data_IF_728196888184
#
_entry.id   IF_728196888184
#
_cell.length_a   1.000
_cell.length_b   1.000
_cell.length_c   1.000
_cell.angle_alpha   90.00
_cell.angle_beta   90.00
_cell.angle_gamma   90.00
#
_symmetry.space_group_name_H-M   'P 1'
#
loop_
_entity.id
_entity.type
_entity.pdbx_description
1 polymer ?
#
# COMPACT_ATOMS: atom_id res chain seq x y z
N UNK A 1 -15.34 20.31 15.76
CA UNK A 1 -14.45 19.74 14.66
C UNK A 1 -13.28 21.13 14.77
N UNK A 2 -12.13 20.63 15.54
CA UNK A 2 -11.11 21.58 14.76
C UNK A 2 -10.03 20.63 13.85
N UNK A 3 -10.30 21.71 12.96
CA UNK A 3 -9.26 21.29 11.87
C UNK A 3 -7.75 21.19 11.95
N UNK A 4 -7.45 20.54 12.29
CA UNK A 4 -5.63 20.16 12.42
C UNK A 4 -5.42 21.26 11.29
N UNK A 5 -4.78 22.53 11.35
CA UNK A 5 -4.27 23.66 10.79
C UNK A 5 -2.55 23.30 11.21
N UNK A 6 -1.81 21.89 10.28
CA UNK A 6 -0.38 22.09 10.34
C UNK A 6 0.12 23.37 9.49
N UNK A 7 1.21 24.10 9.93
CA UNK A 7 1.69 25.08 9.49
C UNK A 7 2.49 24.17 7.82
N UNK A 8 2.81 23.25 7.83
CA UNK A 8 3.10 22.68 6.35
C UNK A 8 2.25 24.17 5.42
N UNK A 9 3.09 24.84 4.81
CA UNK A 9 2.68 25.30 3.48
C UNK A 9 1.19 25.31 3.01
N UNK A 10 0.01 25.46 2.65
CA UNK A 10 -0.72 24.59 1.62
C UNK A 10 -0.72 24.03 0.78
N UNK A 11 -0.18 22.70 0.74
CA UNK A 11 0.18 22.11 -0.67
C UNK A 11 -1.01 22.39 -1.54
N UNK A 12 -0.90 22.96 -2.94
CA UNK A 12 -1.41 23.13 -3.88
C UNK A 12 -1.49 21.93 -5.07
N UNK A 13 -2.58 21.30 -4.83
CA UNK A 13 -2.64 20.70 -6.07
C UNK A 13 -2.17 20.68 -7.11
N UNK A 14 -1.48 19.87 -7.49
CA UNK A 14 -0.47 19.55 -8.75
C UNK A 14 -1.71 19.66 -10.16
N UNK A 15 -1.38 20.78 -10.93
CA UNK A 15 -1.87 20.27 -12.49
C UNK A 15 -1.61 19.05 -13.18
N UNK A 16 -2.66 18.48 -13.64
CA UNK A 16 -1.97 17.05 -14.64
C UNK A 16 -1.17 17.85 -15.71
N UNK A 17 -0.37 17.32 -16.59
CA UNK A 17 0.03 17.77 -17.66
C UNK A 17 -0.41 17.26 -18.91
N UNK A 18 -0.43 18.10 -20.02
CA UNK A 18 -1.34 17.72 -20.81
C UNK A 18 -1.23 16.23 -21.62
N UNK A 19 -2.03 15.70 -22.25
CA UNK A 19 -2.67 14.15 -22.53
C UNK A 19 -1.49 13.31 -23.33
N UNK A 20 -0.70 14.33 -23.96
CA UNK A 20 0.42 13.77 -24.70
C UNK A 20 1.72 13.91 -23.90
N UNK A 21 1.73 14.88 -22.81
CA UNK A 21 3.05 14.71 -21.94
C UNK A 21 3.09 13.76 -21.28
N UNK A 22 4.32 12.54 -21.20
CA UNK A 22 4.93 11.97 -19.90
C UNK A 22 5.35 12.05 -18.59
N UNK A 23 4.63 11.17 -17.97
CA UNK A 23 5.49 11.70 -16.71
C UNK A 23 6.46 10.66 -16.44
N UNK A 24 7.67 11.23 -16.07
CA UNK A 24 9.07 10.52 -15.92
C UNK A 24 8.25 10.41 -14.01
N UNK A 25 8.58 9.22 -13.62
CA UNK A 25 8.25 8.10 -13.16
C UNK A 25 9.90 7.22 -11.97
N UNK A 26 10.18 7.62 -10.79
CA UNK A 26 11.34 6.50 -9.91
C UNK A 26 10.61 6.00 -9.08
N UNK A 27 11.09 4.46 -9.11
CA UNK A 27 10.47 3.65 -8.42
C UNK A 27 11.62 3.08 -7.37
N UNK A 28 11.20 3.98 -6.01
CA UNK A 28 11.82 3.98 -4.75
C UNK A 28 12.23 2.37 -3.62
N UNK A 29 12.91 1.61 -3.65
CA UNK A 29 12.73 0.16 -2.89
C UNK A 29 13.70 -0.16 -2.21
N UNK A 30 13.71 -0.28 -0.91
CA UNK A 30 14.91 -0.74 -0.31
C UNK A 30 14.77 -2.25 0.20
N UNK A 31 16.18 -2.75 -0.41
CA UNK A 31 15.84 -4.61 0.20
C UNK A 31 17.27 -4.57 0.88
N UNK A 32 17.08 -6.12 1.49
CA UNK A 32 18.11 -6.49 1.47
C UNK A 32 18.94 -7.36 0.75
N UNK A 33 20.46 -7.88 0.92
CA UNK A 33 20.94 -8.55 -0.06
C UNK A 33 20.51 -9.41 -0.29
N UNK A 34 19.86 -10.94 0.63
CA UNK A 34 19.05 -11.38 0.01
C UNK A 34 17.58 -11.48 -0.72
N UNK A 35 16.94 -10.72 -0.65
CA UNK A 35 15.73 -10.44 -1.11
C UNK A 35 16.15 -9.99 -2.63
N UNK A 36 15.22 -10.57 -3.93
CA UNK A 36 15.13 -10.36 -4.90
C UNK A 36 13.88 -9.49 -5.43
N UNK A 37 14.84 -8.60 -6.07
CA UNK A 37 13.70 -7.30 -7.09
C UNK A 37 14.28 -7.53 -8.48
N UNK A 38 14.78 -8.80 -8.91
CA UNK A 38 14.66 -9.06 -10.72
C UNK A 38 13.23 -8.92 -11.43
N UNK A 39 12.27 -9.11 -10.62
CA UNK A 39 11.11 -9.12 -11.25
C UNK A 39 10.89 -7.23 -11.47
N UNK A 40 11.77 -6.47 -11.08
CA UNK A 40 11.40 -4.99 -11.71
C UNK A 40 12.20 -4.64 -12.93
N UNK A 41 13.41 -5.81 -13.21
CA UNK A 41 13.93 -5.80 -14.29
C UNK A 41 13.28 -6.49 -15.54
N UNK A 42 12.53 -7.93 -15.01
CA UNK A 42 12.01 -8.48 -16.11
C UNK A 42 10.24 -8.23 -16.39
N UNK A 43 9.75 -7.54 -15.39
CA UNK A 43 8.13 -7.31 -15.15
C UNK A 43 8.06 -5.88 -15.54
N UNK A 44 8.98 -4.77 -15.84
CA UNK A 44 8.51 -3.88 -16.19
C UNK A 44 9.66 -3.45 -17.36
N UNK A 45 10.67 -4.46 -17.79
CA UNK A 45 11.54 -3.89 -18.82
C UNK A 45 11.11 -2.78 -19.92
N UNK A 46 9.76 -2.75 -20.24
CA UNK A 46 9.27 -1.66 -21.28
C UNK A 46 8.95 -0.55 -20.84
N UNK A 47 9.17 -0.49 -19.24
CA UNK A 47 8.74 0.73 -18.96
C UNK A 47 10.44 1.41 -18.43
N UNK A 48 10.98 0.94 -18.14
CA UNK A 48 12.42 1.05 -17.92
C UNK A 48 13.04 1.70 -18.54
N UNK A 49 13.77 3.39 -18.25
CA UNK A 49 14.54 4.21 -19.11
C UNK A 49 15.84 3.45 -19.67
N UNK A 50 16.28 3.67 -20.51
CA UNK A 50 15.26 4.52 -21.87
C UNK A 50 14.55 4.27 -22.74
N UNK A 51 14.57 3.01 -22.19
CA UNK A 51 13.28 2.56 -23.01
C UNK A 51 11.68 3.04 -22.77
N UNK A 52 11.49 3.17 -21.43
CA UNK A 52 10.09 4.36 -21.09
C UNK A 52 10.86 5.19 -19.90
N UNK A 53 9.64 6.11 -19.31
CA UNK A 53 10.06 6.64 -18.55
C UNK A 53 9.86 6.28 -17.05
N UNK A 54 10.30 5.44 -16.80
CA UNK A 54 10.49 5.00 -15.34
C UNK A 54 11.91 4.47 -15.32
N UNK A 55 12.60 5.23 -13.91
CA UNK A 55 13.60 5.11 -13.38
C UNK A 55 13.45 4.12 -12.17
N UNK A 56 14.72 3.81 -11.83
CA UNK A 56 14.65 2.54 -10.35
C UNK A 56 15.85 3.25 -9.33
N UNK A 57 15.52 3.42 -8.21
CA UNK A 57 16.36 3.57 -6.83
C UNK A 57 16.29 2.67 -6.43
N UNK A 58 17.20 1.24 -6.04
CA UNK A 58 17.02 0.46 -4.89
C UNK A 58 17.85 0.23 -4.20
N UNK A 59 17.61 0.44 -3.12
CA UNK A 59 19.16 0.40 -2.25
C UNK A 59 18.93 -1.10 -1.43
N UNK A 60 20.65 -1.46 -1.58
CA UNK A 60 20.73 -2.59 -0.49
C UNK A 60 21.02 -2.11 1.11
N UNK A 61 20.23 -2.09 1.85
CA UNK A 61 20.09 -1.94 2.79
C UNK A 61 21.09 -2.40 4.10
N UNK A 62 22.11 -3.73 3.75
CA UNK A 62 22.46 -4.23 4.57
C UNK A 62 23.97 -4.70 3.89
N UNK A 63 24.05 -3.70 2.46
CA UNK A 63 25.46 -3.92 1.65
C UNK A 63 25.89 -2.52 1.73
N UNK A 64 27.15 -2.03 2.74
CA UNK A 64 27.78 -0.49 2.60
C UNK A 64 28.51 -0.45 1.29
N UNK A 65 28.57 -1.45 0.45
CA UNK A 65 29.56 -1.54 -0.91
C UNK A 65 28.67 -1.53 -1.78
N UNK A 66 27.27 -1.52 -1.63
CA UNK A 66 26.39 -1.05 -2.74
C UNK A 66 26.39 0.27 -3.13
N UNK A 67 25.96 0.22 -4.63
CA UNK A 67 25.84 1.64 -4.82
C UNK A 67 24.80 2.55 -4.31
N UNK A 68 23.93 1.74 -4.51
CA UNK A 68 22.69 2.86 -3.64
C UNK A 68 22.75 1.98 -2.27
N UNK A 69 23.44 2.80 -0.83
CA UNK A 69 23.03 2.10 0.74
C UNK A 69 22.85 3.65 0.98
N UNK A 70 21.40 2.98 1.93
CA UNK A 70 21.42 4.52 3.35
C UNK A 70 22.87 4.63 4.15
N UNK A 71 22.88 5.70 4.61
CA UNK A 71 23.98 5.79 5.87
C UNK A 71 23.37 4.70 6.85
N UNK A 72 23.03 4.62 7.43
CA UNK A 72 22.33 3.22 8.16
C UNK A 72 21.29 2.36 8.18
N UNK A 73 21.44 0.80 8.17
CA UNK A 73 20.19 0.25 8.46
C UNK A 73 19.27 0.35 9.56
N UNK A 74 18.41 1.40 10.08
CA UNK A 74 17.71 1.85 10.84
C UNK A 74 16.55 2.55 10.36
N UNK A 75 15.30 1.80 10.79
CA UNK A 75 13.54 2.67 11.16
C UNK A 75 13.41 1.65 9.70
N UNK A 76 13.59 0.70 9.41
CA UNK A 76 13.42 -0.45 7.81
C UNK A 76 13.36 0.72 6.41
N UNK A 77 12.37 0.88 5.93
CA UNK A 77 12.26 1.55 4.41
C UNK A 77 12.37 3.27 4.66
N UNK A 78 12.13 3.54 5.96
CA UNK A 78 12.30 4.74 6.38
C UNK A 78 13.42 5.39 5.99
N UNK A 79 14.30 4.99 6.42
CA UNK A 79 15.66 5.75 6.27
C UNK A 79 16.24 5.47 4.63
N UNK A 80 15.34 4.91 3.83
CA UNK A 80 15.90 4.50 2.18
C UNK A 80 15.01 5.73 1.65
N UNK A 81 13.54 5.84 2.14
CA UNK A 81 12.93 6.85 1.75
C UNK A 81 13.38 8.51 1.74
N UNK A 82 13.54 8.45 3.01
CA UNK A 82 14.58 9.75 3.23
C UNK A 82 15.78 10.27 2.61
N UNK A 83 16.27 8.86 2.46
CA UNK A 83 17.80 9.03 1.92
C UNK A 83 17.45 9.38 0.22
N UNK A 84 16.82 8.42 -0.49
CA UNK A 84 16.37 9.13 -1.54
C UNK A 84 15.72 10.35 -1.69
N UNK A 85 15.03 11.08 -1.25
CA UNK A 85 14.09 12.13 -0.96
C UNK A 85 15.83 13.31 -0.90
N UNK A 86 16.44 12.85 0.04
CA UNK A 86 17.61 14.41 0.51
C UNK A 86 18.29 14.23 -0.80
N UNK A 87 18.82 12.70 -1.08
CA UNK A 87 19.53 13.32 -2.31
C UNK A 87 19.80 13.68 -3.47
N UNK A 88 17.72 13.53 -4.10
CA UNK A 88 17.45 13.46 -4.81
C UNK A 88 16.55 15.26 -5.08
N UNK A 89 16.50 15.87 -4.01
CA UNK A 89 15.62 16.81 -3.97
C UNK A 89 15.36 17.54 -4.98
N UNK A 90 16.38 17.84 -5.96
CA UNK A 90 16.48 19.42 -6.66
C UNK A 90 16.36 18.35 -8.10
N UNK A 91 16.18 17.02 -8.20
CA UNK A 91 16.26 15.98 -9.79
C UNK A 91 15.11 14.83 -9.47
N UNK A 92 13.80 15.59 -8.67
CA UNK A 92 13.16 14.31 -8.30
C UNK A 92 12.48 14.17 -10.01
N UNK A 93 11.92 13.17 -10.42
CA UNK A 93 11.05 12.12 -11.10
C UNK A 93 9.55 13.36 -10.81
N UNK A 94 8.73 13.30 -11.41
CA UNK A 94 7.62 13.29 -11.44
C UNK A 94 6.96 12.78 -10.56
N UNK A 95 6.75 11.91 -10.10
CA UNK A 95 5.94 10.96 -9.38
C UNK A 95 7.51 10.00 -8.62
N UNK A 96 7.38 9.76 -7.54
CA UNK A 96 8.27 9.37 -6.75
C UNK A 96 7.66 8.06 -6.04
N UNK A 97 7.76 6.24 -6.59
CA UNK A 97 7.10 5.55 -5.68
C UNK A 97 7.67 4.84 -4.69
N UNK A 98 7.03 5.07 -4.15
CA UNK A 98 7.91 3.92 -2.46
C UNK A 98 7.04 2.80 -2.16
N UNK A 99 7.85 1.67 -2.47
CA UNK A 99 7.32 0.39 -2.21
C UNK A 99 7.78 -0.45 -1.56
N UNK A 100 7.96 -1.68 -1.32
CA UNK A 100 8.42 -3.03 -0.54
C UNK A 100 9.05 -3.93 -1.66
N UNK A 101 10.05 -4.07 -1.54
CA UNK A 101 10.86 -5.06 -1.95
C UNK A 101 10.40 -6.54 -3.00
N UNK A 102 9.30 -6.94 -2.16
CA UNK A 102 8.25 -8.74 -2.74
C UNK A 102 7.44 -8.10 -3.76
N UNK A 103 7.65 -8.99 -5.02
CA UNK A 103 6.64 -8.75 -6.11
C UNK A 103 5.35 -9.13 -5.63
N UNK A 104 5.39 -10.20 -4.74
CA UNK A 104 3.75 -10.78 -4.25
C UNK A 104 3.53 -10.72 -2.68
N UNK A 105 2.66 -9.75 -2.43
CA UNK A 105 2.59 -9.52 -1.09
C UNK A 105 0.98 -9.35 -0.59
N UNK A 106 1.21 -10.38 0.56
CA UNK A 106 -0.28 -9.81 1.02
C UNK A 106 -1.12 -8.20 1.10
N UNK A 107 0.13 -7.67 1.49
CA UNK A 107 0.26 -5.78 1.62
C UNK A 107 -0.42 -5.34 -0.13
N UNK A 108 -0.08 -5.97 -0.69
CA UNK A 108 -0.44 -5.48 -2.45
C UNK A 108 -2.25 -5.81 -2.56
N UNK A 109 -2.21 -4.90 -3.78
CA UNK A 109 -3.83 -4.74 -4.01
C UNK A 109 -4.20 -5.87 -4.87
N UNK A 110 -5.12 -6.82 -4.01
CA UNK A 110 -5.50 -8.28 -4.82
C UNK A 110 -6.64 -8.52 -5.84
N UNK A 111 -6.93 -7.24 -6.79
CA UNK A 111 -7.35 -6.99 -7.97
C UNK A 111 -6.24 -6.86 -8.75
N UNK A 112 -5.37 -6.58 -8.77
CA UNK A 112 -4.06 -6.64 -9.36
C UNK A 112 -3.05 -7.53 -8.98
N UNK A 113 -3.73 -9.04 -8.67
CA UNK A 113 -3.34 -10.66 -8.38
C UNK A 113 -1.96 -10.38 -7.13
N UNK A 114 -2.20 -9.55 -6.13
CA UNK A 114 -0.82 -9.09 -5.21
C UNK A 114 0.34 -8.79 -5.95
N UNK A 115 0.17 -8.22 -6.80
CA UNK A 115 1.00 -8.33 -7.94
C UNK A 115 1.50 -7.04 -7.71
N UNK A 116 2.98 -6.31 -7.20
CA UNK A 116 3.85 -5.12 -6.87
C UNK A 116 4.23 -4.43 -8.57
N UNK A 117 4.75 -5.48 -9.76
CA UNK A 117 4.20 -5.31 -11.00
C UNK A 117 3.27 -4.13 -11.35
N UNK A 118 2.02 -4.95 -11.33
CA UNK A 118 0.44 -4.40 -11.87
C UNK A 118 0.33 -3.43 -11.43
N UNK A 119 1.26 -3.10 -9.69
CA UNK A 119 0.59 -1.62 -8.92
C UNK A 119 1.54 -0.87 -9.82
N UNK A 120 2.51 -0.93 -10.16
CA UNK A 120 3.22 0.35 -10.66
C UNK A 120 3.03 0.70 -12.21
N UNK A 121 2.44 -0.47 -13.12
CA UNK A 121 1.72 -0.51 -14.14
C UNK A 121 0.73 0.74 -14.42
N UNK A 122 -0.32 0.42 -12.97
CA UNK A 122 -1.20 0.64 -13.57
C UNK A 122 -1.69 1.96 -12.94
N UNK A 123 -0.69 2.38 -11.98
CA UNK A 123 -0.99 3.49 -11.04
C UNK A 123 -0.57 5.17 -12.06
N UNK A 124 -2.17 5.34 -12.02
CA UNK A 124 -2.02 6.56 -12.53
C UNK A 124 -1.38 8.03 -12.22
N UNK A 125 -1.04 8.63 -12.82
CA UNK A 125 0.78 9.32 -12.40
C UNK A 125 -0.29 11.06 -12.43
N UNK A 126 -1.73 11.24 -13.19
CA UNK A 126 -2.73 12.25 -12.54
C UNK A 126 -3.53 12.08 -11.69
N UNK A 127 -3.35 11.01 -11.29
CA UNK A 127 -4.48 11.07 -9.59
C UNK A 127 -3.20 11.57 -8.86
N UNK A 128 -1.59 11.12 -8.91
CA UNK A 128 -1.07 11.32 -7.58
C UNK A 128 -0.88 12.48 -8.03
N UNK A 129 -0.85 13.60 -9.00
CA UNK A 129 -0.05 15.16 -9.52
C UNK A 129 -1.55 15.45 -8.63
N UNK A 130 -2.79 15.30 -8.93
CA UNK A 130 -3.81 15.83 -7.95
C UNK A 130 -4.00 15.73 -7.09
N UNK A 131 -3.68 14.79 -6.43
CA UNK A 131 -3.46 14.86 -4.72
C UNK A 131 -2.49 15.00 -4.26
N UNK A 132 -1.08 14.93 -4.97
CA UNK A 132 0.00 15.15 -3.96
C UNK A 132 0.64 13.72 -3.11
N UNK A 133 -0.47 13.33 -2.61
CA UNK A 133 0.18 11.95 -2.04
C UNK A 133 -1.04 11.20 -2.13
N UNK A 134 -0.70 9.58 -2.19
CA UNK A 134 -1.36 9.03 -2.75
C UNK A 134 -1.14 7.54 -2.50
N UNK A 135 -1.63 6.68 -1.23
CA UNK A 135 -1.34 5.03 -0.74
C UNK A 135 -1.96 4.57 -1.88
N UNK A 136 -0.63 3.53 -2.22
CA UNK A 136 -0.32 2.55 -3.13
C UNK A 136 -1.53 0.97 -2.80
N UNK A 137 -2.21 0.95 -1.40
CA UNK A 137 -3.19 0.45 -1.15
C UNK A 137 -4.48 0.83 -1.10
N UNK A 138 -5.14 0.33 -1.89
CA UNK A 138 -6.83 0.48 -1.70
C UNK A 138 -7.39 -0.20 -0.67
N UNK A 139 -7.48 -1.08 -0.32
CA UNK A 139 -7.89 -1.79 1.19
C UNK A 139 -7.78 -1.45 2.00
N UNK A 140 -8.72 -1.10 2.77
CA UNK A 140 -8.93 -0.85 4.33
C UNK A 140 -8.05 -1.19 5.23
N UNK A 141 -8.28 -2.39 5.41
CA UNK A 141 -8.22 -3.46 6.32
C UNK A 141 -6.33 -3.74 5.86
N UNK A 142 -5.17 -3.70 6.86
CA UNK A 142 -5.39 -2.87 8.39
C UNK A 142 -5.10 -1.30 8.05
N UNK A 143 -5.61 -0.19 8.93
CA UNK A 143 -5.87 0.67 8.85
C UNK A 143 -6.91 1.79 8.90
N UNK A 144 -7.82 1.19 8.23
CA UNK A 144 -9.07 2.12 7.90
C UNK A 144 -10.07 1.36 8.06
N UNK A 145 -11.04 1.66 8.59
CA UNK A 145 -11.80 2.66 9.24
C UNK A 145 -10.96 2.94 10.26
N UNK A 146 -11.40 4.29 10.24
CA UNK A 146 -10.21 5.54 11.54
C UNK A 146 -10.79 4.77 13.11
N UNK A 147 -12.27 4.99 12.80
CA UNK A 147 -13.14 4.62 14.05
C UNK A 147 -12.75 2.86 14.64
N UNK A 148 -12.13 1.81 13.58
CA UNK A 148 -12.06 0.67 13.52
C UNK A 148 -10.44 0.19 13.89
N UNK A 149 -9.64 0.54 12.81
CA UNK A 149 -8.56 0.51 12.84
C UNK A 149 -7.39 1.93 12.82
N UNK A 150 -7.54 2.43 13.43
CA UNK A 150 -7.07 3.94 13.65
C UNK A 150 -5.90 3.75 14.74
N UNK A 151 -4.95 4.28 14.68
CA UNK A 151 -4.16 4.16 15.60
C UNK A 151 -4.19 5.28 16.44
N UNK A 152 -4.67 4.77 17.65
CA UNK A 152 -4.63 5.93 19.07
C UNK A 152 -3.45 6.18 19.83
N UNK A 153 -2.22 7.86 19.49
CA UNK A 153 -1.14 8.26 20.13
C UNK A 153 -1.75 8.08 21.76
N UNK A 154 -0.71 7.56 22.92
CA UNK A 154 -0.56 7.37 24.24
C UNK A 154 -1.19 6.36 24.71
N UNK A 155 -2.06 4.74 23.84
CA UNK A 155 -2.41 4.69 24.57
C UNK A 155 -1.45 3.50 25.90
N UNK A 156 -2.74 3.26 26.66
CA UNK A 156 -2.11 2.82 28.18
C UNK A 156 -2.13 1.43 27.82
N UNK A 157 -2.69 0.69 27.37
CA UNK A 157 -2.54 -1.06 27.11
C UNK A 157 -1.74 -1.01 25.93
N UNK A 158 -0.94 -2.10 25.90
CA UNK A 158 0.07 -2.25 25.19
C UNK A 158 -0.69 -3.37 24.40
N UNK A 159 -0.95 -3.19 22.71
CA UNK A 159 -0.90 -3.97 22.34
C UNK A 159 -0.30 -4.63 21.37
N UNK A 160 -0.21 -5.98 21.27
CA UNK A 160 0.94 -6.74 20.21
C UNK A 160 0.91 -6.50 18.94
N UNK A 161 -0.07 -6.20 18.72
CA UNK A 161 -0.44 -6.04 17.18
C UNK A 161 0.19 -4.41 16.54
N UNK A 162 -0.21 -3.35 17.71
CA UNK A 162 -0.19 -2.34 17.67
C UNK A 162 0.92 -1.95 18.85
N UNK A 163 1.84 -2.03 18.28
CA UNK A 163 2.74 -1.55 19.52
C UNK A 163 3.34 0.11 19.61
N UNK A 164 2.94 0.34 18.28
CA UNK A 164 3.39 2.31 17.99
C UNK A 164 2.85 3.10 18.46
N UNK A 165 1.36 2.37 19.10
CA UNK A 165 0.28 3.13 19.93
C UNK A 165 0.76 4.12 21.06
N UNK A 166 1.50 2.80 21.73
CA UNK A 166 2.59 3.55 22.89
C UNK A 166 3.22 4.47 22.74
N UNK A 167 4.12 4.42 22.05
CA UNK A 167 5.43 5.44 21.86
C UNK A 167 5.32 6.39 20.57
N UNK A 168 3.95 6.71 20.19
CA UNK A 168 3.93 7.29 18.69
C UNK A 168 3.68 8.93 19.97
N UNK A 169 2.78 8.92 20.67
CA UNK A 169 2.81 10.04 21.13
C UNK A 169 4.21 10.60 21.78
N UNK A 170 5.11 10.30 22.33
CA UNK A 170 6.49 10.79 22.72
C UNK A 170 6.87 10.96 21.13
N UNK A 171 7.49 10.61 20.08
CA UNK A 171 8.08 10.25 19.12
C UNK A 171 7.49 11.53 18.19
N UNK A 172 6.03 11.64 18.48
CA UNK A 172 5.72 12.75 17.75
C UNK A 172 5.88 14.17 18.65
N UNK A 173 6.07 14.33 19.62
CA UNK A 173 6.42 15.55 20.36
C UNK A 173 8.14 16.48 20.19
N UNK A 174 8.62 15.02 19.43
CA UNK A 174 9.69 15.36 19.05
C UNK A 174 10.18 15.51 17.68
N UNK A 175 9.18 15.04 16.67
CA UNK A 175 9.10 15.01 15.31
C UNK A 175 8.70 16.30 14.93
N UNK A 176 7.53 16.63 15.81
CA UNK A 176 6.25 18.04 15.24
C UNK A 176 6.16 18.74 16.58
N UNK A 177 7.07 19.32 17.79
CA UNK A 177 7.22 20.15 18.41
C UNK A 177 5.88 20.94 18.51
N UNK A 178 5.68 21.92 17.35
CA UNK A 178 4.81 22.54 17.54
C UNK A 178 3.29 22.24 17.30
N UNK A 179 3.26 20.79 16.52
CA UNK A 179 1.20 20.00 16.12
C UNK A 179 1.01 19.67 17.64
N UNK A 180 0.00 19.72 17.77
CA UNK A 180 -0.92 18.87 18.60
C UNK A 180 -0.91 17.20 17.88
N UNK A 181 -0.57 16.66 19.22
CA UNK A 181 -0.99 15.21 18.67
C UNK A 181 -2.46 15.07 18.37
N UNK A 182 -2.60 14.24 17.23
CA UNK A 182 -3.74 13.89 16.90
C UNK A 182 -4.36 12.89 18.19
N UNK A 183 -5.56 12.89 17.83
CA UNK A 183 -6.54 12.08 18.89
C UNK A 183 -7.09 9.97 17.74
N UNK A 184 -5.97 9.93 16.89
CA UNK A 184 -5.91 9.01 15.95
C UNK A 184 -5.42 9.04 14.82
N UNK A 185 -4.49 8.44 14.31
CA UNK A 185 -4.07 8.20 12.83
C UNK A 185 -4.40 7.22 12.03
N UNK A 186 -4.93 7.33 10.88
CA UNK A 186 -5.66 6.45 10.26
C UNK A 186 -5.19 6.24 8.32
N UNK A 187 -5.02 5.25 8.06
CA UNK A 187 -4.43 5.29 5.97
C UNK A 187 -4.69 3.88 6.13
N UNK A 188 -4.45 3.16 4.77
CA UNK A 188 -4.53 1.78 4.47
C UNK A 188 -2.75 1.42 5.04
N UNK A 189 -2.63 0.45 5.47
CA UNK A 189 -1.03 0.21 5.77
C UNK A 189 -0.17 0.28 5.06
N UNK A 190 1.53 -0.17 5.68
CA UNK A 190 1.92 -0.99 5.01
C UNK A 190 3.37 0.23 4.34
N UNK A 191 2.89 1.76 4.49
CA UNK A 191 4.26 2.46 3.97
C UNK A 191 4.56 2.41 2.52
N UNK A 192 3.28 2.14 1.76
CA UNK A 192 3.62 1.98 0.02
C UNK A 192 2.71 2.65 -0.53
N UNK A 193 3.67 4.31 -1.15
CA UNK A 193 3.04 5.32 -1.47
C UNK A 193 3.59 5.67 -2.69
N UNK A 194 2.64 6.38 -3.56
CA UNK A 194 3.37 7.39 -4.25
C UNK A 194 3.12 9.19 -4.12
N UNK A 195 4.34 9.66 -4.61
CA UNK A 195 4.53 11.32 -3.88
C UNK A 195 4.82 11.95 -5.87
N UNK A 196 4.08 13.20 -5.96
CA UNK A 196 4.49 13.92 -6.89
C UNK A 196 6.11 14.34 -6.39
N UNK A 197 6.15 15.12 -7.41
CA UNK A 197 7.54 16.33 -7.08
C UNK A 197 7.03 17.23 -6.22
N UNK A 198 6.18 17.90 -6.65
CA UNK A 198 5.44 19.53 -5.76
C UNK A 198 5.40 18.61 -4.73
N UNK A 199 4.59 18.24 -4.14
CA UNK A 199 4.45 18.00 -2.86
C UNK A 199 5.88 17.39 -1.81
N UNK A 200 6.86 16.64 -2.49
CA UNK A 200 8.36 16.74 -1.89
C UNK A 200 8.57 18.20 -1.41
N UNK A 201 8.69 19.17 -2.30
CA UNK A 201 9.10 20.43 -2.21
C UNK A 201 8.21 21.33 -1.83
N UNK A 202 7.28 21.04 -1.41
CA UNK A 202 6.43 22.10 -0.31
C UNK A 202 6.88 21.94 0.49
N UNK A 203 7.85 21.07 1.71
CA UNK A 203 8.95 20.65 2.26
C UNK A 203 10.15 20.92 2.38
N UNK A 204 10.76 21.94 2.88
CA UNK A 204 12.31 22.30 2.15
C UNK A 204 13.24 21.26 3.27
N UNK A 205 14.10 21.02 2.19
CA UNK A 205 15.31 20.05 2.34
C UNK A 205 15.66 20.06 3.80
N UNK A 206 15.55 20.90 4.51
CA UNK A 206 15.92 20.62 5.66
C UNK A 206 15.06 19.92 6.74
N UNK A 207 13.57 19.49 6.70
CA UNK A 207 12.75 19.18 7.29
C UNK A 207 13.10 17.73 7.24
N UNK A 208 13.36 17.32 5.65
CA UNK A 208 14.04 15.77 5.48
C UNK A 208 15.30 14.98 5.94
N UNK A 209 16.27 16.32 6.04
CA UNK A 209 17.15 16.26 7.06
C UNK A 209 17.00 15.79 8.67
N UNK A 210 15.63 16.61 8.93
CA UNK A 210 15.68 16.65 10.42
C UNK A 210 15.22 15.34 10.72
N UNK A 211 14.17 14.95 9.95
CA UNK A 211 12.95 13.56 10.19
C UNK A 211 14.21 12.18 10.14
N UNK A 212 15.39 12.48 8.70
CA UNK A 212 16.54 11.28 8.90
C UNK A 212 17.43 11.47 10.22
N UNK A 213 17.99 12.82 11.29
CA UNK A 213 18.42 13.07 12.23
C UNK A 213 17.77 12.14 13.37
N UNK A 214 16.28 12.85 13.59
CA UNK A 214 16.06 12.20 14.22
C UNK A 214 16.04 10.38 14.30
N UNK A 215 15.46 9.91 13.29
CA UNK A 215 15.58 8.27 12.84
C UNK A 215 16.82 7.41 13.11
N UNK A 216 18.39 8.37 12.75
CA UNK A 216 19.25 8.05 13.54
C UNK A 216 19.37 8.07 14.77
N UNK A 217 19.15 9.01 15.24
CA UNK A 217 19.74 9.89 17.04
C UNK A 217 18.74 8.77 18.05
N UNK A 218 17.43 8.45 17.65
CA UNK A 218 16.11 7.90 18.63
C UNK A 218 16.64 6.56 19.25
N UNK A 219 16.20 6.57 20.27
CA UNK A 219 16.68 5.53 20.70
C UNK A 219 15.94 3.95 20.67
N UNK A 220 14.82 4.37 19.69
CA UNK A 220 13.44 3.24 19.48
C UNK A 220 14.38 2.55 18.56
N UNK A 221 13.69 1.05 18.75
CA UNK A 221 14.57 0.10 18.08
C UNK A 221 14.18 -0.27 16.30
N UNK A 222 14.53 -0.64 15.74
CA UNK A 222 14.51 -0.36 14.35
C UNK A 222 13.17 -0.58 13.96
N UNK A 223 12.35 -1.45 14.18
CA UNK A 223 10.72 -2.08 13.82
C UNK A 223 10.16 -1.00 14.17
N UNK A 224 10.29 -0.68 15.90
CA UNK A 224 9.50 0.05 16.41
C UNK A 224 9.04 2.02 15.51
N UNK A 225 10.49 2.06 15.11
CA UNK A 225 11.37 3.91 14.87
C UNK A 225 10.34 3.37 13.16
N UNK A 226 10.81 2.55 12.48
CA UNK A 226 10.08 2.38 11.27
C UNK A 226 8.59 2.51 11.11
N UNK A 227 7.66 1.86 12.39
CA UNK A 227 6.32 1.90 12.49
C UNK A 227 6.04 3.28 12.84
N UNK A 228 6.52 4.36 13.62
CA UNK A 228 6.48 5.64 14.01
C UNK A 228 6.10 5.75 12.56
N UNK A 229 7.05 6.22 11.63
CA UNK A 229 7.30 6.54 10.39
C UNK A 229 6.31 6.13 9.54
N UNK A 230 5.78 4.49 9.41
CA UNK A 230 4.79 3.97 8.96
C UNK A 230 3.47 5.06 8.90
N UNK A 231 3.05 5.90 10.35
CA UNK A 231 1.83 6.07 10.76
C UNK A 231 2.15 7.61 10.53
N UNK A 232 3.46 7.98 10.55
CA UNK A 232 3.06 9.52 10.01
C UNK A 232 3.53 10.58 8.64
N UNK A 233 3.58 9.33 7.37
CA UNK A 233 3.40 9.70 6.28
C UNK A 233 2.36 10.48 5.91
N UNK A 234 1.12 10.00 5.92
CA UNK A 234 0.50 10.46 5.82
C UNK A 234 -0.19 12.25 6.34
N UNK A 235 0.50 12.26 7.50
CA UNK A 235 1.27 13.72 7.57
C UNK A 235 1.69 14.41 7.32
N UNK A 236 3.22 14.03 7.30
CA UNK A 236 4.01 14.73 6.16
C UNK A 236 3.80 14.99 5.23
N UNK A 237 3.09 13.98 4.44
CA UNK A 237 2.62 14.20 2.42
C UNK A 237 1.65 14.16 2.69
N UNK A 238 0.19 13.82 3.25
CA UNK A 238 -0.91 14.34 2.99
C UNK A 238 -1.58 15.35 3.83
N UNK A 239 -1.05 15.86 4.61
CA UNK A 239 -1.64 17.03 5.64
C UNK A 239 -2.62 17.09 6.66
N UNK A 240 -2.80 15.60 6.52
CA UNK A 240 -3.86 15.37 7.72
C UNK A 240 -3.72 14.07 8.54
N UNK A 241 -4.68 13.55 9.68
CA UNK A 241 -4.09 12.44 10.12
C UNK A 241 -4.99 11.42 9.97
N UNK A 242 -5.83 11.37 9.13
CA UNK A 242 -6.87 10.61 8.75
C UNK A 242 -6.68 10.63 7.42
N UNK A 243 -6.69 9.72 6.19
CA UNK A 243 -6.64 9.57 5.01
C UNK A 243 -7.32 8.25 4.96
N UNK A 244 -8.66 7.83 4.62
CA UNK A 244 -9.17 7.01 4.19
C UNK A 244 -10.34 6.64 3.15
N UNK A 245 -9.39 6.63 2.11
CA UNK A 245 -10.19 7.12 0.60
C UNK A 245 -11.10 5.90 0.51
N UNK A 246 -12.49 6.39 -0.27
CA UNK A 246 -13.59 5.27 -0.69
C UNK A 246 -12.62 4.14 -1.69
N UNK A 247 -12.47 2.60 -1.08
CA UNK A 247 -12.09 1.70 -1.90
C UNK A 247 -12.34 1.57 -3.36
N UNK A 248 -13.53 1.77 -3.75
CA UNK A 248 -13.86 1.83 -5.09
C UNK A 248 -13.09 3.25 -5.88
N UNK A 249 -13.51 4.46 -5.33
CA UNK A 249 -12.40 5.55 -5.81
C UNK A 249 -11.31 5.68 -5.75
N UNK A 250 -10.49 4.85 -5.18
CA UNK A 250 -8.73 5.19 -5.19
C UNK A 250 -8.36 3.66 -6.25
N UNK A 251 -9.38 2.74 -6.48
CA UNK A 251 -9.04 1.91 -7.57
C UNK A 251 -9.38 2.27 -9.23
N UNK A 252 -10.75 3.13 -9.09
CA UNK A 252 -11.05 3.62 -10.34
C UNK A 252 -10.22 4.44 -10.70
N UNK A 253 -10.30 5.94 -10.40
CA UNK A 253 -8.77 7.26 -10.30
C UNK A 253 -7.36 6.69 -10.30
N UNK A 254 -7.17 5.68 -9.27
CA UNK A 254 -5.43 5.82 -9.41
C UNK A 254 -4.78 4.03 -9.66
N UNK A 255 -6.13 3.17 -10.74
CA UNK A 255 -5.31 2.33 -11.09
C UNK A 255 -6.30 1.73 -12.08
N UNK A 256 -7.75 2.73 -12.36
CA UNK A 256 -8.57 2.35 -13.77
C UNK A 256 -9.36 1.21 -13.39
N UNK A 257 -9.68 0.19 -12.39
CA UNK A 257 -10.69 -0.53 -12.24
C UNK A 257 -11.56 0.68 -11.51
N UNK A 258 -12.78 0.79 -12.65
CA UNK A 258 -14.18 1.70 -11.72
C UNK A 258 -15.47 0.57 -12.07
N UNK A 259 -15.79 0.45 -11.10
CA UNK A 259 -16.99 -0.34 -10.94
C UNK A 259 -18.08 0.24 -11.28
N UNK A 260 -18.33 1.43 -11.41
CA UNK A 260 -19.74 1.91 -11.71
C UNK A 260 -20.45 2.38 -10.46
N UNK A 261 -19.49 2.93 -9.74
CA UNK A 261 -20.03 3.29 -8.40
C UNK A 261 -20.16 2.54 -7.35
N UNK A 262 -19.76 3.00 -5.87
CA UNK A 262 -19.77 2.40 -4.65
C UNK A 262 -20.73 1.16 -4.25
N UNK A 263 -22.23 0.83 -4.49
CA UNK A 263 -22.85 -0.44 -4.52
C UNK A 263 -22.43 -1.51 -5.61
N UNK A 264 -21.66 -1.16 -6.86
CA UNK A 264 -20.97 -2.51 -7.65
C UNK A 264 -19.66 -2.22 -7.17
N UNK A 265 -19.04 -1.71 -6.35
CA UNK A 265 -17.68 -1.87 -6.07
C UNK A 265 -18.27 -3.09 -4.85
N UNK A 266 -19.15 -2.63 -3.89
CA UNK A 266 -19.68 -3.56 -2.63
C UNK A 266 -20.02 -4.87 -3.15
N UNK A 267 -21.10 -4.96 -3.84
CA UNK A 267 -21.04 -6.03 -4.45
C UNK A 267 -20.05 -7.20 -4.79
N UNK A 268 -18.85 -6.06 -5.30
CA UNK A 268 -17.70 -7.39 -6.63
C UNK A 268 -16.75 -7.95 -4.69
N UNK A 269 -16.87 -6.49 -4.12
CA UNK A 269 -16.25 -6.70 -2.64
C UNK A 269 -16.51 -7.89 -1.73
N UNK A 270 -18.25 -8.19 -1.76
CA UNK A 270 -18.64 -9.06 -1.28
C UNK A 270 -18.61 -10.31 -1.79
N UNK A 271 -18.79 -10.45 -3.27
CA UNK A 271 -18.08 -11.84 -3.59
C UNK A 271 -16.40 -12.28 -3.18
N UNK A 272 -16.03 -11.68 -3.09
CA UNK A 272 -14.20 -11.38 -2.69
C UNK A 272 -14.43 -12.29 -1.29
N UNK A 273 -14.93 -11.74 -0.18
CA UNK A 273 -15.20 -12.08 1.32
C UNK A 273 -15.96 -13.94 1.01
N UNK A 274 -16.99 -13.98 0.08
CA UNK A 274 -17.44 -15.35 0.11
C UNK A 274 -16.29 -16.60 -0.75
N UNK A 275 -15.73 -15.81 -1.49
CA UNK A 275 -14.58 -16.90 -2.47
C UNK A 275 -13.92 -17.19 -1.18
N UNK A 276 -13.17 -16.23 -0.55
CA UNK A 276 -11.99 -16.35 0.52
C UNK A 276 -12.50 -17.65 2.08
N UNK A 277 -13.77 -17.58 2.28
CA UNK A 277 -14.50 -18.29 2.88
C UNK A 277 -14.49 -19.78 2.43
N UNK A 278 -15.03 -20.11 1.21
CA UNK A 278 -14.93 -21.15 0.83
C UNK A 278 -13.74 -21.81 -0.09
N UNK A 279 -12.54 -20.63 0.04
CA UNK A 279 -11.13 -21.26 0.09
C UNK A 279 -10.60 -21.98 1.30
N UNK A 280 -10.92 -21.09 2.49
CA UNK A 280 -10.67 -21.18 4.10
C UNK A 280 -11.52 -22.54 4.10
N UNK A 281 -12.39 -23.08 3.81
CA UNK A 281 -13.37 -24.31 4.22
C UNK A 281 -12.37 -25.32 3.51
N UNK A 282 -12.53 -25.18 2.07
CA UNK A 282 -11.64 -26.19 1.08
C UNK A 282 -10.57 -26.54 1.48
N UNK A 283 -9.33 -25.44 1.96
CA UNK A 283 -8.32 -25.13 2.70
C UNK A 283 -8.16 -27.06 4.20
N UNK A 284 -9.27 -26.12 5.14
CA UNK A 284 -9.44 -27.07 6.18
C UNK A 284 -10.26 -28.31 5.65
N UNK A 285 -10.69 -28.74 4.96
CA UNK A 285 -11.44 -30.46 4.54
C UNK A 285 -10.16 -30.76 4.04
N UNK A 286 -9.09 -30.49 3.34
CA UNK A 286 -7.70 -30.96 2.71
C UNK A 286 -7.24 -31.19 3.65
N UNK A 287 -7.01 -30.46 4.85
CA UNK A 287 -5.79 -30.32 5.61
C UNK A 287 -6.70 -32.10 6.47
N UNK A 288 -7.81 -31.64 7.27
CA UNK A 288 -8.56 -32.82 7.85
C UNK A 288 -8.60 -34.13 7.29
N UNK A 289 -8.61 -34.33 5.57
CA UNK A 289 -8.39 -35.39 4.70
C UNK A 289 -7.30 -36.26 4.90
N UNK A 290 -6.15 -35.16 5.00
CA UNK A 290 -4.62 -35.49 4.69
C UNK A 290 -4.30 -36.24 6.17
N UNK A 291 -5.51 -35.70 7.44
CA UNK A 291 -4.72 -36.09 8.70
C UNK A 291 -5.24 -37.75 8.92
N UNK A 292 -6.84 -37.65 8.12
CA UNK A 292 -7.14 -38.93 8.63
C UNK A 292 -6.90 -40.36 7.49
N UNK A 293 -6.09 -39.52 6.25
CA UNK A 293 -5.38 -40.72 5.26
C UNK A 293 -3.91 -41.25 6.27
N UNK A 294 -3.49 -39.84 7.06
CA UNK A 294 -2.03 -40.76 7.99
C UNK A 294 -2.58 -41.45 9.11
N UNK A 295 -3.91 -41.13 9.62
CA UNK A 295 -3.87 -42.34 10.69
C UNK A 295 -4.46 -43.73 10.14
N UNK A 296 -5.15 -43.51 9.07
CA UNK A 296 -5.30 -44.63 8.76
C UNK A 296 -4.29 -45.56 8.08
N UNK A 297 -2.90 -44.74 7.39
CA UNK A 297 -2.05 -45.35 6.90
C UNK A 297 -0.98 -46.34 8.43
N UNK A 298 -0.63 -44.83 8.99
CA UNK A 298 0.18 -44.82 10.41
C UNK A 298 0.20 -45.75 11.39
N UNK A 299 -0.94 -46.11 11.58
CA UNK A 299 -2.30 -46.85 12.56
C UNK A 299 -1.90 -46.19 13.82
N UNK A 300 -1.72 -44.63 14.01
CA UNK A 300 -1.87 -43.90 14.83
C UNK A 300 -2.56 -42.50 15.08
N UNK A 301 -3.10 -42.23 15.79
CA UNK A 301 -4.15 -41.31 15.65
C UNK A 301 -3.17 -39.79 16.04
N UNK A 302 -3.42 -38.84 15.09
CA UNK A 302 -2.53 -37.63 15.28
C UNK A 302 -2.66 -37.01 16.37
N UNK A 303 -1.87 -35.65 17.31
CA UNK A 303 -2.14 -35.13 18.19
C UNK A 303 -3.28 -34.47 18.09
N UNK A 304 -3.54 -33.65 16.84
CA UNK A 304 -4.41 -32.51 16.35
C UNK A 304 -5.66 -33.30 15.79
N UNK A 305 -6.10 -34.04 15.95
CA UNK A 305 -7.42 -34.72 15.40
C UNK A 305 -9.11 -34.58 16.72
N UNK A 306 -7.98 -34.06 17.69
CA UNK A 306 -9.48 -33.44 18.33
C UNK A 306 -10.67 -32.33 17.69
N UNK A 307 -10.16 -31.44 16.84
CA UNK A 307 -11.26 -30.71 15.66
C UNK A 307 -11.43 -31.02 15.06
N UNK A 308 -11.16 -32.60 13.69
CA UNK A 308 -11.42 -32.93 12.35
C UNK A 308 -12.95 -32.83 12.45
N UNK A 309 -13.16 -31.54 11.03
CA UNK A 309 -14.21 -31.99 10.46
C UNK A 309 -14.51 -32.36 9.42
N UNK A 310 -15.19 -33.40 9.25
CA UNK A 310 -15.61 -34.37 8.14
C UNK A 310 -16.49 -33.86 7.05
N UNK A 311 -16.49 -33.11 6.04
CA UNK A 311 -17.27 -32.70 5.53
C UNK A 311 -18.41 -33.51 4.92
N UNK A 312 -19.89 -32.95 4.90
CA UNK A 312 -20.86 -33.55 4.63
C UNK A 312 -20.71 -34.51 3.12
N UNK A 313 -20.85 -35.79 3.19
CA UNK A 313 -20.53 -35.96 1.31
C UNK A 313 -21.25 -35.16 0.10
N UNK A 314 -20.59 -34.92 -0.69
CA UNK A 314 -21.10 -33.71 -1.45
C UNK A 314 -20.43 -32.78 -1.62
N UNK A 315 -20.33 -32.12 0.01
CA UNK A 315 -19.74 -30.61 0.40
C UNK A 315 -18.80 -30.61 -0.67
N UNK A 316 -17.55 -31.11 -0.52
CA UNK A 316 -16.46 -31.05 -1.18
C UNK A 316 -16.66 -30.92 -2.36
N UNK A 317 -17.24 -30.96 -3.34
CA UNK A 317 -17.15 -30.93 -4.43
C UNK A 317 -18.32 -30.01 -4.77
N UNK A 318 -19.59 -30.06 -4.10
CA UNK A 318 -19.62 -28.50 -4.33
C UNK A 318 -19.19 -27.12 -4.09
N UNK A 319 -18.46 -26.97 -2.99
CA UNK A 319 -17.44 -25.99 -2.47
C UNK A 319 -16.16 -25.69 -3.70
N UNK A 320 -16.05 -26.78 -4.29
CA UNK A 320 -15.46 -26.86 -5.26
C UNK A 320 -15.92 -25.92 -6.46
N UNK A 321 -16.89 -26.86 -7.21
CA UNK A 321 -18.24 -26.19 -7.78
C UNK A 321 -17.85 -23.75 -7.75
N UNK A 322 -18.38 -23.77 -6.30
CA UNK A 322 -18.89 -22.74 -5.80
C UNK A 322 -17.32 -21.97 -6.60
N UNK A 323 -16.47 -22.63 -5.82
CA UNK A 323 -15.29 -21.60 -5.65
C UNK A 323 -15.09 -20.97 -7.55
N UNK A 324 -14.74 -22.17 -8.69
CA UNK A 324 -15.09 -21.95 -9.52
C UNK A 324 -16.20 -20.95 -10.42
N UNK A 325 -17.37 -21.18 -9.65
CA UNK A 325 -17.78 -20.05 -10.47
C UNK A 325 -17.76 -18.98 -9.66
N UNK A 326 -17.66 -18.34 -8.29
CA UNK A 326 -16.69 -17.45 -7.83
C UNK A 326 -15.68 -16.68 -8.65
N UNK A 327 -14.73 -17.54 -8.85
CA UNK A 327 -13.08 -17.13 -9.58
C UNK A 327 -13.40 -16.71 -11.07
N UNK A 328 -15.02 -17.08 -11.75
CA UNK A 328 -15.08 -16.82 -12.99
C UNK A 328 -15.99 -15.54 -12.77
N UNK A 329 -16.68 -14.89 -12.36
CA UNK A 329 -17.65 -14.45 -11.93
C UNK A 329 -16.64 -12.89 -11.58
N UNK A 330 -15.80 -12.85 -10.72
CA UNK A 330 -15.01 -11.93 -9.72
C UNK A 330 -13.97 -11.71 -11.13
N UNK A 331 -13.04 -12.35 -12.09
CA UNK A 331 -12.85 -12.63 -13.27
C UNK A 331 -13.38 -11.65 -14.45
N UNK A 332 -14.95 -11.94 -14.55
CA UNK A 332 -15.58 -11.21 -15.67
C UNK A 332 -15.39 -10.02 -14.86
N UNK A 333 -15.95 -9.28 -13.66
CA UNK A 333 -15.98 -8.21 -12.92
C UNK A 333 -15.22 -7.14 -13.06
N UNK A 334 -13.79 -8.07 -12.68
CA UNK A 334 -12.62 -7.22 -12.30
C UNK A 334 -12.16 -6.62 -14.53
N UNK A 335 -12.64 -7.83 -15.33
CA UNK A 335 -12.55 -7.29 -16.44
C UNK A 335 -12.90 -6.14 -17.52
N UNK A 336 -14.13 -5.95 -16.81
CA UNK A 336 -15.30 -5.00 -16.93
C UNK A 336 -14.66 -3.68 -16.22
N UNK A 337 -14.82 -3.83 -15.04
CA UNK A 337 -14.09 -2.40 -13.93
C UNK A 337 -12.72 -1.69 -15.43
N UNK A 338 -12.07 -2.71 -15.67
CA UNK A 338 -10.67 -2.14 -16.58
C UNK A 338 -11.16 -1.62 -17.43
N UNK A 339 -11.84 -2.48 -18.40
CA UNK A 339 -12.48 -1.78 -19.91
C UNK A 339 -12.73 -0.45 -18.94
N UNK A 340 -14.32 -0.04 -18.81
CA UNK A 340 -14.55 1.02 -18.01
C UNK A 340 -13.69 1.71 -18.01
N UNK A 341 -12.45 1.30 -17.10
CA UNK A 341 -11.85 2.87 -16.13
C UNK A 341 -10.75 2.74 -17.11
N UNK A 342 -10.72 2.46 -18.73
CA UNK A 342 -10.22 3.49 -19.36
C UNK A 342 -10.10 4.68 -20.26
N UNK A 343 -11.52 4.54 -20.15
CA UNK A 343 -12.08 6.25 -20.05
C UNK A 343 -11.69 6.68 -19.22
N UNK A 344 -10.87 7.87 -19.64
CA UNK A 344 -11.07 9.28 -18.61
C UNK A 344 -12.41 9.52 -17.97
N UNK A 345 -13.12 10.18 -18.82
CA UNK A 345 -14.14 10.50 -18.26
C UNK A 345 -15.63 9.73 -17.14
N UNK A 346 -15.12 8.23 -17.29
CA UNK A 346 -15.53 7.30 -16.08
C UNK A 346 -14.58 7.64 -15.01
N UNK A 347 -13.53 7.78 -15.16
CA UNK A 347 -12.90 8.07 -13.88
C UNK A 347 -13.19 9.30 -13.29
N UNK A 348 -13.32 9.79 -13.86
CA UNK A 348 -13.50 11.55 -13.22
C UNK A 348 -15.01 11.66 -12.47
N UNK A 349 -16.19 10.50 -13.90
CA UNK A 349 -17.67 11.28 -12.73
C UNK A 349 -17.51 9.93 -11.69
N UNK A 350 -16.84 8.75 -11.74
CA UNK A 350 -16.36 8.54 -10.58
C UNK A 350 -16.17 8.48 -9.29
N UNK A 351 -15.29 9.62 -9.39
CA UNK A 351 -14.55 10.49 -8.64
C UNK A 351 -15.37 11.59 -8.19
N UNK A 352 -16.54 11.45 -8.75
CA UNK A 352 -16.84 13.28 -8.95
C UNK A 352 -16.77 14.12 -8.75
N UNK A 353 -15.52 14.50 -10.14
CA UNK A 353 -14.67 15.23 -10.68
C UNK A 353 -15.26 15.90 -11.94
N UNK A 354 -15.07 16.92 -12.48
CA UNK A 354 -15.46 17.25 -13.99
C UNK A 354 -14.33 16.85 -14.58
N UNK A 355 -14.62 15.90 -15.96
CA UNK A 355 -13.45 15.66 -16.30
C UNK A 355 -12.96 16.40 -17.36
N UNK A 356 -11.32 16.52 -17.36
CA UNK A 356 -10.73 17.78 -18.21
C UNK A 356 -9.90 17.00 -18.99
N UNK A 357 -9.34 17.72 -20.25
CA UNK A 357 -8.61 17.22 -21.21
C UNK A 357 -7.21 17.19 -20.12
N UNK A 358 -6.58 15.89 -20.24
CA UNK A 358 -5.33 15.80 -19.65
C UNK A 358 -5.69 14.36 -18.31
N UNK A 359 -6.80 14.45 -18.17
CA UNK A 359 -7.17 13.00 -17.13
C UNK A 359 -6.84 11.63 -17.71
N UNK A 360 -5.70 11.61 -18.68
CA UNK A 360 -5.60 10.15 -18.92
C UNK A 360 -4.91 9.43 -17.86
N UNK A 361 -4.24 8.08 -18.59
CA UNK A 361 -3.13 7.30 -17.69
C UNK A 361 -1.75 7.68 -18.27
#
# INVERSE_FOLDING_TARGET
MHTFANPNPAFVPGTPKDPNAEYTKTLVIGRKKEENTLWVDTELEDMLAPKGPLRTAIYVVDDKDAELHPPKNKGHEAMVYLTYIIDNYDNLSDVSIFMHAHRYAWHNNDIMDLDSAQMVRNLNPNHVIRHGYVNLRCHWSPGCPAEVSGIHPGALVANAQRQEEMIIAEAWSEIFPLDPIPPTLSQPCCAQFAISRERIQALPLSKYIYYRDWLLKTSLSDSLSGRVFEQIWVVIFGGVAVDCPAMHLCYCDGYGYCFGGADKYAEFDDLRYVLRDREDEMRTIRKNEALIEEAESGGRVPEETDNLVIPEPGRKEWIHDQIDILRMDLTIRRREAKVRGQDARNRAAEAGREWKEGDGF
#
